data_IF_544008350261
#
_entry.id   IF_544008350261
#
_cell.length_a   1.000
_cell.length_b   1.000
_cell.length_c   1.000
_cell.angle_alpha   90.00
_cell.angle_beta   90.00
_cell.angle_gamma   90.00
#
_symmetry.space_group_name_H-M   'P 1'
#
loop_
_entity.id
_entity.type
_entity.pdbx_description
1 polymer ?
#
# COMPACT_ATOMS: atom_id res chain seq x y z
N UNK A 1 40.50 17.59 47.82
CA UNK A 1 40.55 17.05 46.16
C UNK A 1 39.14 16.47 45.77
N UNK A 2 38.51 16.65 44.62
CA UNK A 2 36.80 16.61 44.52
C UNK A 2 37.17 15.15 43.75
N UNK A 3 36.17 13.74 43.52
CA UNK A 3 35.76 13.52 43.00
C UNK A 3 34.45 12.75 43.25
N UNK A 4 33.30 13.27 42.45
CA UNK A 4 32.30 12.88 42.68
C UNK A 4 31.78 11.94 41.45
N UNK A 5 31.36 10.54 41.13
CA UNK A 5 30.35 10.04 40.37
C UNK A 5 30.02 8.93 41.03
N UNK A 6 28.79 8.67 41.19
CA UNK A 6 27.52 8.17 40.22
C UNK A 6 27.06 6.92 40.05
N UNK A 7 26.16 6.55 41.02
CA UNK A 7 25.77 5.23 40.13
C UNK A 7 25.01 5.00 39.09
N UNK A 8 24.96 4.14 38.48
CA UNK A 8 23.55 4.07 37.05
C UNK A 8 22.91 2.76 37.64
N UNK A 9 21.69 3.16 37.71
CA UNK A 9 20.88 2.65 37.49
C UNK A 9 19.53 2.59 36.41
N UNK A 10 19.83 1.61 35.20
CA UNK A 10 19.31 1.47 34.46
C UNK A 10 17.54 0.86 34.14
N UNK A 11 17.08 1.22 34.39
CA UNK A 11 15.81 1.15 34.36
C UNK A 11 15.47 1.12 32.32
N UNK A 12 15.03 -0.02 31.72
CA UNK A 12 14.67 -0.11 30.85
C UNK A 12 13.30 0.08 30.30
N UNK A 13 12.86 1.72 30.11
CA UNK A 13 11.38 2.15 30.29
C UNK A 13 11.76 2.21 28.37
N UNK A 14 10.71 1.34 28.13
CA UNK A 14 10.24 1.63 26.25
C UNK A 14 10.20 3.48 26.21
N UNK A 15 10.41 4.02 25.37
CA UNK A 15 9.90 4.80 24.52
C UNK A 15 9.77 4.62 22.63
N UNK A 16 9.01 4.35 22.51
CA UNK A 16 8.37 4.98 21.20
C UNK A 16 8.99 6.21 20.53
N UNK A 17 9.64 6.57 20.36
CA UNK A 17 9.76 8.25 19.24
C UNK A 17 10.96 7.60 18.34
N UNK A 18 10.32 7.77 17.38
CA UNK A 18 10.76 8.09 15.68
C UNK A 18 11.35 9.71 15.72
N UNK A 19 12.96 9.30 16.22
CA UNK A 19 13.48 10.32 15.89
C UNK A 19 13.79 10.80 14.18
N UNK A 20 13.35 11.93 14.19
CA UNK A 20 13.50 12.79 13.03
C UNK A 20 14.74 13.33 12.50
N UNK A 21 15.62 12.73 11.89
CA UNK A 21 17.48 13.29 11.13
C UNK A 21 16.95 14.18 10.54
N UNK A 22 17.45 15.47 11.22
CA UNK A 22 17.67 16.41 9.84
C UNK A 22 18.77 16.32 9.50
N UNK A 23 19.32 16.51 8.55
CA UNK A 23 20.88 16.61 7.74
C UNK A 23 20.64 17.43 6.96
N UNK A 24 21.59 18.60 7.33
CA UNK A 24 21.70 19.87 6.67
C UNK A 24 23.28 19.83 5.87
N UNK A 25 22.97 19.86 4.56
CA UNK A 25 24.03 20.44 3.63
C UNK A 25 23.94 21.26 2.99
N UNK A 26 24.31 22.49 3.61
CA UNK A 26 24.43 23.43 2.74
C UNK A 26 22.71 24.41 2.85
N UNK A 27 22.37 24.99 1.94
CA UNK A 27 21.23 25.93 1.67
C UNK A 27 20.04 24.90 1.37
N UNK A 28 19.79 24.12 0.72
CA UNK A 28 19.36 22.69 0.45
C UNK A 28 18.18 21.79 1.72
N UNK A 29 17.47 21.73 2.23
CA UNK A 29 16.98 21.15 3.30
C UNK A 29 16.34 19.91 1.99
N UNK A 30 17.09 19.03 2.37
CA UNK A 30 16.60 17.63 1.63
C UNK A 30 15.61 16.73 3.28
N UNK A 31 14.45 16.88 2.81
CA UNK A 31 13.32 15.91 3.53
C UNK A 31 13.66 14.72 3.27
N UNK A 32 14.70 13.71 3.67
CA UNK A 32 14.35 12.23 3.84
C UNK A 32 12.89 12.07 4.39
N UNK A 33 12.09 11.70 3.80
CA UNK A 33 10.78 10.62 3.93
C UNK A 33 11.82 9.49 4.66
N UNK A 34 11.20 8.83 6.17
CA UNK A 34 11.59 7.87 6.59
C UNK A 34 10.87 6.75 5.73
N UNK A 35 12.43 5.77 5.35
CA UNK A 35 12.18 4.37 4.98
C UNK A 35 11.63 3.69 5.67
N UNK A 36 9.97 3.55 5.40
CA UNK A 36 8.99 2.78 6.18
C UNK A 36 9.25 1.50 5.86
N UNK A 37 9.55 0.98 7.12
CA UNK A 37 9.51 -0.38 7.62
C UNK A 37 8.54 -1.29 7.37
N UNK A 38 7.94 -1.90 6.15
CA UNK A 38 7.44 -2.64 5.91
C UNK A 38 6.94 -3.56 7.30
N UNK A 39 6.36 -3.91 7.96
CA UNK A 39 6.09 -4.45 9.39
C UNK A 39 4.95 -5.56 8.24
N UNK A 40 5.79 -6.44 7.51
CA UNK A 40 4.77 -7.84 6.82
C UNK A 40 4.53 -8.62 8.38
N UNK A 41 3.33 -8.60 9.31
CA UNK A 41 3.06 -10.15 10.18
C UNK A 41 2.51 -10.60 9.40
N UNK A 42 2.74 -12.08 9.27
CA UNK A 42 2.54 -12.92 8.86
C UNK A 42 0.90 -13.53 8.90
N UNK A 43 0.16 -12.67 9.55
CA UNK A 43 -1.16 -13.32 9.81
C UNK A 43 -1.82 -12.81 8.71
N UNK A 44 -2.75 -13.43 7.26
CA UNK A 44 -3.51 -13.60 6.29
C UNK A 44 -3.63 -11.82 5.48
N UNK A 45 -2.36 -10.95 5.87
CA UNK A 45 -2.66 -9.95 4.77
C UNK A 45 -1.78 -9.70 3.65
N UNK A 46 -1.75 -9.58 2.61
CA UNK A 46 -0.74 -9.51 1.85
C UNK A 46 -0.47 -8.17 1.88
N UNK A 47 0.68 -8.14 1.62
CA UNK A 47 1.68 -6.74 2.06
C UNK A 47 0.93 -5.55 0.90
N UNK A 48 1.24 -4.44 1.42
CA UNK A 48 0.61 -3.64 0.40
C UNK A 48 1.29 -3.23 -1.31
N UNK A 49 2.74 -3.59 -1.18
CA UNK A 49 3.62 -4.25 -2.13
C UNK A 49 2.61 -4.99 -3.24
N UNK A 50 2.35 -6.38 -2.75
CA UNK A 50 1.41 -7.14 -3.88
C UNK A 50 0.15 -6.70 -4.11
N UNK A 51 -0.27 -5.41 -3.62
CA UNK A 51 -1.85 -4.70 -3.79
C UNK A 51 -1.17 -3.93 -5.04
N UNK A 52 -0.62 -3.05 -4.99
CA UNK A 52 0.05 -1.99 -5.74
C UNK A 52 0.71 -3.14 -7.14
N UNK A 53 1.15 -4.34 -7.08
CA UNK A 53 1.59 -5.27 -8.01
C UNK A 53 -0.06 -5.79 -8.20
N UNK A 54 -0.94 -6.05 -7.64
CA UNK A 54 -2.15 -6.60 -8.44
C UNK A 54 -2.99 -5.71 -8.91
N UNK A 55 -2.71 -4.28 -8.93
CA UNK A 55 -3.16 -3.87 -9.85
C UNK A 55 -2.61 -3.11 -10.95
N UNK A 56 -1.26 -3.52 -11.03
CA UNK A 56 -0.74 -3.90 -12.58
C UNK A 56 -1.09 -4.77 -13.17
N UNK A 57 -1.16 -5.78 -12.54
CA UNK A 57 -1.67 -6.96 -13.28
C UNK A 57 -3.20 -6.73 -13.77
N UNK A 58 -4.33 -6.34 -13.19
CA UNK A 58 -5.61 -5.69 -13.53
C UNK A 58 -5.47 -5.07 -14.48
N UNK A 59 -4.27 -3.85 -14.57
CA UNK A 59 -4.27 -3.07 -15.67
C UNK A 59 -3.67 -3.51 -17.32
N UNK A 60 -3.13 -4.66 -16.86
CA UNK A 60 -2.29 -5.48 -17.84
C UNK A 60 -3.68 -6.18 -18.68
N UNK A 61 -4.46 -6.87 -18.21
CA UNK A 61 -5.46 -7.73 -18.62
C UNK A 61 -6.20 -6.74 -19.41
N UNK A 62 -6.61 -5.94 -18.67
CA UNK A 62 -7.66 -5.30 -19.46
C UNK A 62 -6.66 -4.09 -21.04
N UNK A 63 -5.47 -4.19 -21.11
CA UNK A 63 -4.87 -3.82 -22.67
C UNK A 63 -5.10 -5.30 -23.11
N UNK A 64 -4.60 -5.98 -22.70
CA UNK A 64 -5.14 -7.45 -23.26
C UNK A 64 -6.32 -7.53 -24.02
N UNK A 65 -7.42 -7.43 -23.32
CA UNK A 65 -8.50 -7.23 -23.67
C UNK A 65 -8.72 -6.03 -24.75
N UNK A 66 -8.52 -5.15 -24.47
CA UNK A 66 -8.34 -4.03 -25.64
C UNK A 66 -8.31 -4.54 -26.92
N UNK A 67 -7.05 -4.61 -26.96
CA UNK A 67 -5.77 -5.47 -28.26
C UNK A 67 -6.51 -6.57 -28.64
N UNK A 68 -7.34 -7.41 -28.33
CA UNK A 68 -8.07 -8.41 -28.09
C UNK A 68 -9.22 -8.34 -29.12
N UNK A 69 -9.87 -7.36 -29.20
CA UNK A 69 -11.17 -6.76 -29.68
C UNK A 69 -12.28 -7.25 -29.02
N UNK A 70 -12.21 -7.17 -27.63
CA UNK A 70 -13.13 -7.68 -26.91
C UNK A 70 -14.46 -6.95 -26.76
N UNK A 71 -15.73 -7.06 -27.23
CA UNK A 71 -16.69 -6.33 -26.99
C UNK A 71 -17.29 -5.07 -25.96
N UNK A 72 -16.56 -5.85 -24.67
CA UNK A 72 -16.98 -4.91 -23.25
C UNK A 72 -15.67 -5.43 -22.49
N UNK A 73 -14.09 -4.92 -22.87
CA UNK A 73 -13.48 -5.12 -22.00
C UNK A 73 -13.45 -5.01 -20.50
N UNK A 74 -14.32 -3.58 -20.04
CA UNK A 74 -14.18 -3.28 -18.61
C UNK A 74 -15.23 -4.04 -18.15
N UNK A 75 -16.38 -5.25 -18.84
CA UNK A 75 -16.97 -5.81 -17.33
C UNK A 75 -16.06 -7.60 -17.28
N UNK A 76 -15.38 -7.66 -18.28
CA UNK A 76 -14.40 -8.96 -18.56
C UNK A 76 -13.23 -8.48 -17.26
N UNK A 77 -13.01 -7.22 -17.23
CA UNK A 77 -11.68 -7.22 -15.93
C UNK A 77 -12.21 -7.13 -15.15
N UNK A 78 -13.74 -6.95 -14.05
CA UNK A 78 -14.29 -6.50 -13.51
C UNK A 78 -15.09 -8.16 -13.44
N UNK A 79 -14.89 -9.28 -13.74
CA UNK A 79 -15.12 -10.29 -13.63
C UNK A 79 -14.25 -11.60 -13.47
N UNK A 80 -13.09 -11.16 -13.96
CA UNK A 80 -11.71 -12.01 -13.40
C UNK A 80 -11.85 -11.60 -12.03
N UNK A 81 -11.94 -10.63 -11.19
CA UNK A 81 -11.65 -10.62 -9.65
C UNK A 81 -12.99 -11.13 -8.96
N UNK A 82 -14.05 -11.30 -9.70
CA UNK A 82 -15.19 -11.49 -8.97
C UNK A 82 -16.18 -10.41 -8.49
N UNK A 83 -16.12 -9.04 -8.72
CA UNK A 83 -16.02 -7.67 -8.31
C UNK A 83 -17.53 -7.60 -8.42
N UNK A 84 -18.07 -8.14 -8.91
CA UNK A 84 -19.84 -7.85 -8.65
C UNK A 84 -20.48 -8.95 -7.99
N UNK A 85 -19.70 -9.75 -7.38
CA UNK A 85 -20.31 -10.42 -6.36
C UNK A 85 -19.62 -10.11 -4.68
N UNK A 86 -18.34 -8.98 -4.80
CA UNK A 86 -18.21 -8.59 -3.65
C UNK A 86 -19.39 -7.29 -2.87
N UNK A 87 -19.44 -7.92 -1.23
CA UNK A 87 -20.38 -6.84 -0.45
C UNK A 87 -19.91 -5.52 -0.65
N UNK A 88 -20.60 -4.59 -1.08
CA UNK A 88 -20.67 -3.37 -0.54
C UNK A 88 -20.10 -2.78 0.56
N UNK A 89 -18.99 -1.97 0.75
CA UNK A 89 -18.93 -0.95 1.76
C UNK A 89 -17.36 -2.32 2.56
N UNK A 90 -16.97 -3.30 1.80
CA UNK A 90 -15.80 -4.26 2.24
C UNK A 90 -15.11 -3.97 1.38
N UNK A 91 -13.68 -4.25 2.26
CA UNK A 91 -11.95 -3.72 1.66
C UNK A 91 -11.60 -3.54 0.05
N UNK A 92 -12.01 -4.73 -0.44
CA UNK A 92 -11.97 -5.36 -1.58
C UNK A 92 -12.79 -4.30 -2.78
N UNK A 93 -14.05 -4.47 -2.10
CA UNK A 93 -14.73 -4.04 -2.99
C UNK A 93 -14.51 -2.21 -3.11
N UNK A 94 -14.17 -1.43 -2.13
CA UNK A 94 -13.61 -0.29 -1.89
C UNK A 94 -12.32 -0.05 -2.77
N UNK A 95 -11.18 -0.93 -2.75
CA UNK A 95 -9.99 -1.12 -3.10
C UNK A 95 -10.22 -1.39 -4.47
N UNK A 96 -11.29 -2.11 -5.52
CA UNK A 96 -11.32 -1.98 -7.21
C UNK A 96 -12.00 -0.92 -7.35
N UNK A 97 -13.08 -0.24 -6.57
CA UNK A 97 -13.90 1.30 -6.73
C UNK A 97 -12.77 1.88 -7.04
N UNK A 98 -11.76 1.89 -6.33
CA UNK A 98 -10.49 2.93 -6.62
C UNK A 98 -9.41 2.55 -7.75
N UNK A 99 -9.40 1.68 -7.68
CA UNK A 99 -8.53 1.10 -9.11
C UNK A 99 -9.03 0.93 -10.48
N UNK A 100 -9.98 1.02 -10.40
CA UNK A 100 -10.94 0.49 -11.90
C UNK A 100 -11.00 1.97 -13.02
N UNK A 101 -11.58 3.12 -12.09
CA UNK A 101 -11.62 4.40 -13.09
C UNK A 101 -10.31 4.27 -13.42
N UNK A 102 -8.73 4.38 -12.80
CA UNK A 102 -8.03 4.58 -13.42
C UNK A 102 -7.64 3.08 -13.86
N UNK A 103 -7.71 1.90 -13.95
CA UNK A 103 -7.49 1.06 -15.15
C UNK A 103 -8.14 1.55 -16.47
N UNK A 104 -9.28 1.69 -16.67
CA UNK A 104 -9.52 1.83 -17.45
C UNK A 104 -9.67 3.41 -18.26
N UNK A 105 -9.17 4.46 -17.51
CA UNK A 105 -8.41 5.25 -17.92
C UNK A 105 -7.09 5.09 -18.90
N UNK A 106 -6.38 3.77 -18.19
CA UNK A 106 -4.63 3.42 -19.08
C UNK A 106 -3.89 4.08 -18.27
N UNK A 107 -3.66 4.91 -16.93
CA UNK A 107 -2.88 5.27 -16.39
C UNK A 107 -1.75 4.24 -16.29
N UNK A 108 -0.37 5.46 -16.25
CA UNK A 108 0.95 4.56 -16.54
C UNK A 108 1.06 3.09 -15.13
N UNK A 109 1.60 1.95 -15.50
CA UNK A 109 1.71 1.02 -14.80
C UNK A 109 2.25 1.55 -13.05
N UNK A 110 3.46 2.33 -13.01
CA UNK A 110 3.53 2.90 -11.79
C UNK A 110 2.54 4.66 -11.31
N UNK A 111 1.88 4.46 -12.36
CA UNK A 111 1.00 5.06 -11.40
C UNK A 111 0.16 4.57 -10.92
N UNK A 112 -0.18 3.43 -11.31
CA UNK A 112 -1.71 2.25 -10.92
C UNK A 112 -1.31 1.84 -9.76
N UNK A 113 0.41 1.28 -9.61
CA UNK A 113 1.05 1.15 -8.31
C UNK A 113 0.83 1.70 -7.09
N UNK A 114 1.43 2.98 -7.33
CA UNK A 114 1.43 3.43 -6.05
C UNK A 114 0.39 4.19 -5.73
N UNK A 115 -0.86 4.01 -6.72
CA UNK A 115 -2.25 4.40 -6.32
C UNK A 115 -2.99 3.10 -5.35
N UNK A 116 -2.54 2.30 -5.75
CA UNK A 116 -3.41 0.81 -5.25
C UNK A 116 -2.38 0.17 -3.87
N UNK A 117 -1.22 0.58 -3.98
CA UNK A 117 -0.47 0.73 -2.96
C UNK A 117 -0.89 1.76 -1.48
N UNK A 118 -0.43 2.69 -1.91
CA UNK A 118 -1.19 4.22 -0.65
C UNK A 118 -2.70 3.60 -0.39
N UNK A 119 -3.55 3.38 -1.21
CA UNK A 119 -4.38 2.97 -0.46
C UNK A 119 -4.61 1.53 0.40
N UNK A 120 -4.07 0.46 0.02
CA UNK A 120 -3.69 0.00 0.85
C UNK A 120 -3.04 0.31 2.65
N UNK A 121 -1.93 0.81 2.43
CA UNK A 121 -1.75 1.55 3.33
C UNK A 121 -2.30 2.45 4.15
N UNK A 122 -3.61 3.22 3.78
CA UNK A 122 -4.52 4.50 4.20
C UNK A 122 -4.98 2.73 5.10
N UNK A 123 -5.62 1.90 5.12
CA UNK A 123 -6.50 0.85 6.23
C UNK A 123 -5.93 0.16 7.05
N UNK A 124 -6.75 -0.11 7.92
CA UNK A 124 -6.21 -0.78 9.12
C UNK A 124 -5.22 -2.29 8.72
N UNK A 125 -4.49 -3.22 9.13
CA UNK A 125 -3.85 -4.09 9.02
C UNK A 125 -4.59 -5.30 8.41
N UNK A 126 -6.13 -5.35 9.25
CA UNK A 126 -6.90 -6.80 8.96
C UNK A 126 -7.82 -6.29 7.71
N UNK A 127 -7.36 -5.22 7.13
CA UNK A 127 -8.40 -4.90 6.13
C UNK A 127 -8.38 -5.44 4.66
N UNK A 128 -7.27 -6.19 4.60
CA UNK A 128 -6.78 -7.08 3.44
C UNK A 128 -6.94 -8.41 3.75
N UNK A 129 -7.79 -8.70 4.22
CA UNK A 129 -7.94 -10.56 4.66
C UNK A 129 -8.96 -10.93 3.37
N UNK A 130 -8.64 -12.52 2.73
CA UNK A 130 -9.36 -13.04 2.35
C UNK A 130 -10.67 -12.46 2.00
N UNK A 131 -11.87 -12.86 3.08
CA UNK A 131 -12.79 -12.56 3.00
C UNK A 131 -13.67 -11.25 2.47
N UNK A 132 -12.55 -10.31 2.36
CA UNK A 132 -12.67 -8.95 1.65
C UNK A 132 -12.78 -8.62 0.24
N UNK A 133 -12.51 -9.90 -0.07
CA UNK A 133 -12.40 -10.11 -1.69
C UNK A 133 -13.24 -11.46 -2.46
N UNK A 134 -14.50 -11.86 -1.72
CA UNK A 134 -15.15 -12.95 -1.96
C UNK A 134 -16.59 -12.30 -1.89
#
# INVERSE_FOLDING_TARGET
MRNRAMTMFTHLISPDVAKRAVITLGWMTILIAPAFESRADPGAGFSCHHWGENAKNVLADYRIRLESGMDNPEAGTKEMVSYENMNEGKTGKLYYDTIFPKVFALVSPETIYVIAKEFCESMPDDAFIPDNFY
#
